data_IF_687790182498
#
_entry.id   IF_687790182498
#
_cell.length_a   1.000
_cell.length_b   1.000
_cell.length_c   1.000
_cell.angle_alpha   90.00
_cell.angle_beta   90.00
_cell.angle_gamma   90.00
#
_symmetry.space_group_name_H-M   'P 1'
#
loop_
_entity.id
_entity.type
_entity.pdbx_description
1 polymer ?
#
# COMPACT_ATOMS: atom_id res chain seq x y z
N UNK A 1 -29.11 -1.87 17.79
CA UNK A 1 -29.13 -2.17 16.72
C UNK A 1 -30.13 -3.54 17.25
N UNK A 2 -31.78 -3.64 16.50
CA UNK A 2 -32.23 -4.97 17.55
C UNK A 2 -32.23 -6.39 16.66
N UNK A 3 -32.18 -7.40 17.02
CA UNK A 3 -32.20 -9.05 16.01
C UNK A 3 -32.85 -8.48 15.05
N UNK A 4 -33.77 -8.32 14.54
CA UNK A 4 -35.02 -8.11 13.42
C UNK A 4 -34.11 -7.35 12.54
N UNK A 5 -33.29 -6.34 12.65
CA UNK A 5 -32.41 -5.47 11.75
C UNK A 5 -31.11 -6.33 11.30
N UNK A 6 -30.47 -7.01 11.96
CA UNK A 6 -29.42 -8.24 11.75
C UNK A 6 -29.89 -9.01 10.83
N UNK A 7 -31.27 -9.39 10.87
CA UNK A 7 -31.72 -10.66 10.49
C UNK A 7 -32.38 -10.19 9.21
N UNK A 8 -32.39 -8.47 8.82
CA UNK A 8 -32.40 -8.17 7.37
C UNK A 8 -31.30 -7.72 7.24
N UNK A 9 -30.35 -7.60 7.82
CA UNK A 9 -28.86 -7.68 6.93
C UNK A 9 -28.26 -8.74 6.72
N UNK A 10 -28.59 -9.95 7.51
CA UNK A 10 -28.12 -11.27 7.05
C UNK A 10 -28.76 -11.74 5.90
N UNK A 11 -30.27 -11.48 5.72
CA UNK A 11 -30.99 -11.97 4.60
C UNK A 11 -30.16 -11.18 2.90
N UNK A 12 -29.49 -10.01 3.12
CA UNK A 12 -28.76 -9.36 1.60
C UNK A 12 -27.91 -9.95 1.44
N UNK A 13 -26.90 -10.82 2.64
CA UNK A 13 -25.16 -11.14 2.46
C UNK A 13 -25.93 -12.69 1.58
N UNK A 14 -25.64 -12.59 0.50
CA UNK A 14 -25.70 -13.56 0.07
C UNK A 14 -24.31 -14.98 0.39
N UNK A 15 -24.52 -15.60 2.06
CA UNK A 15 -23.72 -16.39 2.15
C UNK A 15 -23.13 -18.07 1.08
N UNK A 16 -24.18 -17.78 0.39
CA UNK A 16 -23.70 -19.72 -0.35
C UNK A 16 -22.85 -19.15 -1.73
N UNK A 17 -22.93 -17.75 -1.93
CA UNK A 17 -22.37 -17.80 -3.45
C UNK A 17 -21.03 -16.62 -2.92
N UNK A 18 -20.59 -16.37 -1.73
CA UNK A 18 -19.64 -15.68 -1.52
C UNK A 18 -18.55 -17.02 -0.28
N UNK A 19 -18.32 -18.09 -0.36
CA UNK A 19 -17.62 -19.23 -0.06
C UNK A 19 -16.37 -18.20 1.28
N UNK A 20 -15.63 -17.58 0.48
CA UNK A 20 -14.97 -16.16 1.05
C UNK A 20 -15.48 -15.59 2.18
N UNK A 21 -16.35 -15.19 2.31
CA UNK A 21 -16.86 -14.29 3.22
C UNK A 21 -16.44 -14.83 4.42
N UNK A 22 -16.01 -14.39 5.56
CA UNK A 22 -15.63 -14.02 6.90
C UNK A 22 -16.57 -12.98 7.80
N UNK A 23 -17.33 -13.51 8.78
CA UNK A 23 -18.18 -12.63 9.77
C UNK A 23 -18.02 -13.13 11.09
N UNK A 24 -18.25 -12.24 11.95
CA UNK A 24 -17.79 -12.10 12.87
C UNK A 24 -18.97 -11.42 13.80
N UNK A 25 -19.70 -11.85 14.83
CA UNK A 25 -20.82 -11.12 15.48
C UNK A 25 -19.71 -10.40 16.69
N UNK A 26 -20.78 -8.71 16.70
CA UNK A 26 -19.75 -8.17 17.42
C UNK A 26 -21.18 -7.79 18.40
N UNK A 27 -21.27 -8.11 19.68
CA UNK A 27 -21.84 -7.62 20.80
C UNK A 27 -21.27 -6.21 21.45
N UNK A 28 -21.83 -5.29 21.20
CA UNK A 28 -21.54 -3.99 21.89
C UNK A 28 -22.68 -3.29 22.82
N UNK A 29 -21.94 -2.36 23.71
CA UNK A 29 -22.31 -1.94 24.89
C UNK A 29 -22.46 -3.15 25.65
N UNK A 30 -21.67 -3.46 25.88
CA UNK A 30 -21.48 -4.50 26.73
C UNK A 30 -21.28 -3.84 29.01
N UNK A 31 -20.76 -2.96 28.89
CA UNK A 31 -20.76 -1.45 30.01
C UNK A 31 -22.31 -1.20 30.83
N UNK A 32 -23.70 -1.92 29.92
CA UNK A 32 -24.97 -1.84 29.74
C UNK A 32 -25.35 -2.91 30.21
N UNK A 33 -25.01 -3.81 31.22
CA UNK A 33 -25.69 -4.63 31.41
C UNK A 33 -27.22 -4.93 32.02
N UNK A 34 -27.39 -3.71 32.59
CA UNK A 34 -28.46 -3.74 33.31
C UNK A 34 -29.58 -3.59 32.75
N UNK A 35 -29.60 -3.00 31.14
CA UNK A 35 -30.35 -2.65 29.86
C UNK A 35 -30.02 -3.70 28.80
N UNK A 36 -29.67 -4.51 28.97
CA UNK A 36 -30.00 -5.56 28.18
C UNK A 36 -31.24 -5.92 27.66
N UNK A 37 -31.79 -5.59 26.32
CA UNK A 37 -32.72 -6.30 25.95
C UNK A 37 -32.52 -7.10 25.21
N UNK A 38 -31.83 -7.91 24.70
CA UNK A 38 -31.31 -9.29 23.93
C UNK A 38 -30.72 -10.27 24.76
N UNK A 39 -31.50 -11.51 25.00
CA UNK A 39 -30.82 -12.34 25.97
C UNK A 39 -29.79 -12.90 25.22
N UNK A 40 -28.84 -13.89 25.56
CA UNK A 40 -27.72 -14.97 25.57
C UNK A 40 -28.33 -15.81 23.80
N UNK A 41 -29.92 -16.38 24.19
CA UNK A 41 -30.02 -17.40 23.59
C UNK A 41 -30.34 -16.78 22.24
N UNK A 42 -31.44 -15.94 21.63
CA UNK A 42 -31.47 -14.83 20.88
C UNK A 42 -30.25 -14.74 19.70
N UNK A 43 -29.24 -14.37 21.02
CA UNK A 43 -28.10 -14.20 20.08
C UNK A 43 -27.52 -15.46 19.15
N UNK A 44 -27.51 -16.70 20.20
CA UNK A 44 -27.29 -18.09 19.68
C UNK A 44 -27.76 -18.41 18.51
N UNK A 45 -29.13 -18.38 18.95
CA UNK A 45 -29.84 -19.31 17.52
C UNK A 45 -29.51 -17.61 16.28
N UNK A 46 -29.60 -16.65 16.22
CA UNK A 46 -28.92 -16.06 15.21
C UNK A 46 -27.78 -16.32 14.67
N UNK A 47 -26.86 -16.57 15.37
CA UNK A 47 -25.60 -16.93 15.05
C UNK A 47 -25.83 -18.17 14.43
N UNK A 48 -26.60 -19.60 14.64
CA UNK A 48 -26.45 -20.69 14.21
C UNK A 48 -27.19 -20.54 13.08
N UNK A 49 -28.42 -19.59 12.75
CA UNK A 49 -29.09 -19.56 11.70
C UNK A 49 -27.92 -18.96 10.69
N UNK A 50 -27.47 -17.86 11.08
CA UNK A 50 -26.26 -17.47 9.80
C UNK A 50 -24.63 -18.50 9.51
N UNK A 51 -24.84 -19.56 10.55
CA UNK A 51 -22.93 -20.07 10.62
C UNK A 51 -21.94 -19.35 11.02
N UNK A 52 -22.82 -18.68 11.99
CA UNK A 52 -21.10 -17.93 12.04
C UNK A 52 -20.56 -17.87 13.38
N UNK A 53 -19.17 -18.64 13.25
CA UNK A 53 -18.52 -19.21 13.94
C UNK A 53 -18.04 -17.81 15.54
N UNK A 54 -17.73 -16.78 14.74
CA UNK A 54 -17.13 -16.05 15.51
C UNK A 54 -17.73 -14.81 16.68
N UNK A 55 -18.27 -14.36 17.58
CA UNK A 55 -17.95 -13.90 18.69
C UNK A 55 -17.39 -12.72 19.55
N UNK A 56 -18.05 -11.39 19.40
CA UNK A 56 -16.64 -10.76 20.23
C UNK A 56 -17.45 -10.09 20.84
N UNK A 57 -17.41 -9.66 22.17
CA UNK A 57 -18.08 -8.66 22.73
C UNK A 57 -16.81 -7.89 23.05
N UNK A 58 -18.03 -6.48 23.25
CA UNK A 58 -16.85 -4.64 23.15
C UNK A 58 -17.72 -4.24 23.76
N UNK A 59 -16.88 -3.10 23.98
CA UNK A 59 -17.83 -1.59 24.50
C UNK A 59 -16.83 -0.85 23.91
N UNK A 60 -17.41 -0.10 22.99
CA UNK A 60 -16.49 0.99 22.57
C UNK A 60 -16.07 2.34 24.06
N UNK A 61 -17.34 2.70 24.27
CA UNK A 61 -17.35 3.53 25.61
C UNK A 61 -16.14 3.46 26.45
N UNK A 62 -16.28 2.08 27.07
CA UNK A 62 -14.77 1.99 27.72
C UNK A 62 -13.22 1.57 27.11
N UNK A 63 -13.74 1.02 25.66
CA UNK A 63 -12.52 0.74 25.15
C UNK A 63 -12.29 -0.94 25.54
N UNK A 64 -13.32 -1.66 26.03
CA UNK A 64 -12.80 -2.55 26.70
C UNK A 64 -13.49 -4.09 25.16
N UNK A 65 -12.73 -5.08 24.84
CA UNK A 65 -12.86 -6.28 23.97
C UNK A 65 -12.44 -5.99 22.32
N UNK A 66 -11.75 -4.17 22.34
CA UNK A 66 -11.66 -4.18 21.19
C UNK A 66 -10.08 -4.52 20.53
N UNK A 67 -9.30 -4.78 21.49
CA UNK A 67 -8.11 -5.42 21.46
C UNK A 67 -8.42 -7.02 20.79
N UNK A 68 -9.16 -7.42 21.50
CA UNK A 68 -10.06 -9.07 20.65
C UNK A 68 -10.80 -9.10 19.67
N UNK A 69 -11.42 -8.07 19.54
CA UNK A 69 -12.20 -8.30 18.03
C UNK A 69 -10.91 -7.81 16.98
N UNK A 70 -9.75 -6.94 17.02
CA UNK A 70 -8.34 -6.54 16.15
C UNK A 70 -7.90 -7.95 15.97
N UNK A 71 -7.39 -8.34 17.17
CA UNK A 71 -7.02 -9.87 16.99
C UNK A 71 -7.82 -10.99 15.96
N UNK A 72 -9.23 -11.48 16.46
CA UNK A 72 -9.96 -11.99 15.79
C UNK A 72 -10.17 -11.56 14.30
N UNK A 73 -10.62 -10.44 13.98
CA UNK A 73 -10.15 -9.53 12.61
C UNK A 73 -8.46 -9.93 12.05
N UNK A 74 -8.12 -9.75 12.90
CA UNK A 74 -6.59 -10.34 12.12
C UNK A 74 -6.13 -11.72 11.65
N UNK A 75 -7.12 -12.77 12.79
CA UNK A 75 -6.64 -14.30 12.59
C UNK A 75 -7.52 -14.80 11.30
N UNK A 76 -8.66 -13.92 10.80
CA UNK A 76 -9.50 -13.98 9.86
C UNK A 76 -9.06 -14.12 8.49
N UNK A 77 -8.22 -12.79 8.81
CA UNK A 77 -7.48 -12.20 7.77
C UNK A 77 -6.76 -13.24 6.99
N UNK A 78 -5.65 -13.68 7.96
CA UNK A 78 -4.43 -14.29 7.98
C UNK A 78 -5.06 -15.72 7.68
N UNK A 79 -5.95 -16.29 7.86
CA UNK A 79 -6.16 -17.47 7.66
C UNK A 79 -6.88 -17.71 5.90
N UNK A 80 -7.28 -16.62 5.19
CA UNK A 80 -7.62 -16.67 3.80
C UNK A 80 -5.74 -16.64 3.30
N UNK A 81 -6.18 -17.30 2.06
CA UNK A 81 -4.82 -17.83 1.76
C UNK A 81 -4.19 -16.58 0.31
N UNK A 82 -4.21 -15.47 1.30
CA UNK A 82 -3.62 -14.37 0.46
C UNK A 82 -2.45 -13.70 1.71
N UNK A 83 -1.67 -14.95 1.94
CA UNK A 83 -0.37 -14.23 3.53
C UNK A 83 0.56 -13.62 2.67
N UNK A 84 0.07 -11.72 3.06
CA UNK A 84 1.17 -10.84 2.15
C UNK A 84 2.19 -11.34 3.53
N UNK A 85 3.45 -11.54 2.89
CA UNK A 85 4.36 -12.14 3.95
C UNK A 85 5.16 -11.03 4.41
N UNK A 86 4.21 -9.84 4.86
CA UNK A 86 5.62 -8.64 5.28
C UNK A 86 5.14 -8.38 6.37
N UNK A 87 6.12 -8.26 7.36
CA UNK A 87 5.66 -8.63 8.68
C UNK A 87 6.68 -6.79 8.90
N UNK A 88 5.62 -5.98 10.11
CA UNK A 88 6.59 -4.64 9.91
C UNK A 88 7.12 -5.05 11.48
N UNK A 89 8.47 -4.67 11.17
CA UNK A 89 9.54 -4.31 12.22
C UNK A 89 9.37 -3.25 13.06
N UNK A 90 8.46 -3.20 14.09
CA UNK A 90 8.39 -2.26 15.18
C UNK A 90 9.39 -1.69 15.31
N UNK A 91 9.40 -0.06 15.16
CA UNK A 91 10.57 0.44 15.71
C UNK A 91 9.51 1.24 17.19
N UNK A 92 10.00 0.35 18.20
CA UNK A 92 9.98 0.63 19.65
C UNK A 92 11.59 0.68 20.09
N UNK A 93 12.08 2.08 19.85
CA UNK A 93 13.18 1.96 20.36
C UNK A 93 14.42 2.93 19.91
N UNK A 94 14.31 3.88 20.16
CA UNK A 94 15.57 4.96 19.99
C UNK A 94 16.63 4.52 20.82
N UNK A 95 17.38 3.35 20.16
CA UNK A 95 18.40 2.85 20.40
C UNK A 95 19.20 2.75 18.53
N UNK A 96 20.22 4.05 18.37
CA UNK A 96 21.05 3.51 17.34
C UNK A 96 21.75 2.78 17.73
N UNK A 97 21.46 1.53 17.17
CA UNK A 97 21.87 0.39 17.32
C UNK A 97 22.18 -0.26 15.58
N UNK A 98 23.90 0.07 15.46
CA UNK A 98 24.24 -0.38 14.07
C UNK A 98 23.51 -0.13 13.27
N UNK A 99 24.00 0.53 11.60
CA UNK A 99 23.87 1.17 10.67
C UNK A 99 23.73 -0.72 10.34
N UNK A 100 22.44 -1.04 10.20
CA UNK A 100 22.39 -2.45 9.19
C UNK A 100 22.36 -2.17 7.66
N UNK A 101 23.48 -2.20 6.82
CA UNK A 101 23.63 -1.75 5.65
C UNK A 101 21.73 -3.07 4.55
N UNK A 102 20.71 -1.74 4.61
CA UNK A 102 19.79 -2.98 4.07
C UNK A 102 19.97 -3.31 2.65
N UNK A 103 19.82 -3.92 2.29
CA UNK A 103 20.26 -4.52 0.84
C UNK A 103 19.39 -3.98 -0.27
N UNK A 104 18.07 -3.56 -0.04
CA UNK A 104 17.10 -2.94 -0.62
C UNK A 104 16.86 -1.82 -0.05
N UNK A 105 16.57 -0.43 -1.03
CA UNK A 105 15.79 0.39 -0.49
C UNK A 105 14.95 0.82 -1.55
N UNK A 106 13.77 1.47 -1.02
CA UNK A 106 12.16 1.63 -1.70
C UNK A 106 12.44 2.83 -1.48
N UNK A 107 11.92 3.90 -2.61
CA UNK A 107 11.41 5.13 -2.54
C UNK A 107 10.28 5.48 -3.14
N UNK A 108 9.27 5.82 -2.18
CA UNK A 108 7.99 5.93 -2.83
C UNK A 108 7.63 7.58 -2.62
N UNK A 109 6.75 7.99 -3.78
CA UNK A 109 6.31 9.63 -3.73
C UNK A 109 5.01 9.56 -3.34
N UNK A 110 4.53 10.33 -2.87
CA UNK A 110 2.61 11.12 -2.72
C UNK A 110 2.43 12.03 -3.78
N UNK A 111 2.04 12.12 -4.68
CA UNK A 111 1.51 13.05 -5.30
C UNK A 111 0.12 12.99 -5.63
N UNK A 112 -1.04 13.98 -6.18
CA UNK A 112 -2.22 14.57 -6.61
C UNK A 112 -2.61 15.99 -5.57
N UNK A 113 -3.98 16.43 -6.07
CA UNK A 113 -4.36 17.62 -5.43
C UNK A 113 -4.47 18.01 -3.88
N UNK A 114 -4.54 19.13 -4.03
CA UNK A 114 -4.40 19.33 -2.17
C UNK A 114 -5.66 18.83 -1.81
N UNK A 115 -6.10 18.67 -0.46
CA UNK A 115 -7.21 17.96 0.29
C UNK A 115 -7.31 16.43 0.10
N UNK A 116 -6.40 15.78 -1.18
CA UNK A 116 -6.63 14.57 -0.90
C UNK A 116 -6.27 13.37 -0.13
N UNK A 117 -5.41 13.80 1.14
CA UNK A 117 -5.52 13.06 1.87
C UNK A 117 -3.48 12.13 1.26
N UNK A 118 -2.89 12.97 1.18
CA UNK A 118 -1.30 12.73 0.76
C UNK A 118 -0.54 12.92 2.61
N UNK A 119 -0.54 13.71 3.02
CA UNK A 119 -0.18 13.71 4.36
C UNK A 119 -1.20 12.69 5.39
N UNK A 120 -2.38 12.86 4.97
CA UNK A 120 -2.95 11.71 6.30
C UNK A 120 -2.83 10.35 5.84
N UNK A 121 -2.36 9.91 4.43
CA UNK A 121 -1.58 8.06 3.58
C UNK A 121 -0.24 8.30 4.51
N UNK A 122 0.15 8.91 4.72
CA UNK A 122 1.71 9.39 5.08
C UNK A 122 1.77 9.34 6.88
N UNK A 123 1.03 9.62 7.39
CA UNK A 123 0.69 9.86 8.87
C UNK A 123 0.48 8.40 9.49
N UNK A 124 -0.89 8.07 8.80
CA UNK A 124 -1.06 6.44 8.73
C UNK A 124 -0.46 5.42 8.34
N UNK A 125 0.55 5.62 7.40
CA UNK A 125 1.95 4.73 7.40
C UNK A 125 3.08 4.79 8.11
N UNK A 126 3.01 5.64 8.56
CA UNK A 126 4.17 6.58 9.45
C UNK A 126 3.76 6.02 10.89
N UNK A 127 3.31 6.51 11.76
CA UNK A 127 2.49 6.47 12.78
C UNK A 127 1.65 5.91 13.12
N UNK A 128 0.24 5.32 12.35
CA UNK A 128 -1.04 4.96 12.39
C UNK A 128 -1.76 5.87 13.15
N UNK A 129 -1.49 6.86 13.05
CA UNK A 129 -2.49 8.31 13.17
C UNK A 129 -3.08 9.20 11.93
N UNK A 130 -4.22 9.40 13.10
CA UNK A 130 -4.89 10.72 11.87
C UNK A 130 -5.46 11.79 12.58
N UNK A 131 -5.49 13.09 11.86
CA UNK A 131 -5.34 14.24 12.58
C UNK A 131 -6.57 14.60 11.89
N UNK A 132 -7.53 15.37 11.96
CA UNK A 132 -8.64 16.51 11.18
C UNK A 132 -7.99 18.15 10.64
N UNK A 133 -7.33 18.01 11.43
CA UNK A 133 -6.85 19.40 11.44
C UNK A 133 -5.44 19.70 10.83
N UNK A 134 -5.61 19.91 9.14
CA UNK A 134 -4.08 19.55 8.79
C UNK A 134 -3.87 21.18 8.46
N UNK A 135 -2.77 21.22 8.33
CA UNK A 135 -2.35 22.98 7.62
C UNK A 135 -1.63 22.42 6.74
N UNK A 136 -1.90 22.93 5.05
CA UNK A 136 -1.10 22.29 3.83
C UNK A 136 0.27 22.16 4.10
N UNK A 137 0.45 21.21 3.74
CA UNK A 137 1.90 20.73 4.03
C UNK A 137 2.82 21.71 3.01
N UNK A 138 3.96 22.31 4.00
CA UNK A 138 4.67 23.29 3.14
C UNK A 138 6.00 22.59 3.07
N UNK A 139 6.33 22.22 1.37
CA UNK A 139 7.71 21.61 1.34
C UNK A 139 7.60 20.15 0.88
N UNK A 140 8.33 19.27 1.66
CA UNK A 140 8.14 17.67 1.03
C UNK A 140 8.89 17.28 2.63
N UNK A 141 8.09 16.48 3.11
CA UNK A 141 8.64 15.59 4.23
C UNK A 141 9.05 14.34 3.90
N UNK A 142 9.45 13.33 4.58
CA UNK A 142 10.38 12.87 4.74
C UNK A 142 10.40 11.60 5.78
N UNK A 143 9.72 10.76 5.59
CA UNK A 143 9.86 9.33 6.63
C UNK A 143 10.30 8.33 5.96
N UNK A 144 11.18 7.33 6.88
CA UNK A 144 11.70 5.79 6.76
C UNK A 144 11.22 4.97 7.36
N UNK A 145 10.81 3.65 6.86
CA UNK A 145 10.49 2.57 7.94
C UNK A 145 10.72 1.37 7.66
N UNK A 146 11.46 0.25 8.37
CA UNK A 146 12.27 -0.80 8.24
C UNK A 146 10.87 -2.39 7.95
N UNK A 147 11.02 -2.87 7.01
CA UNK A 147 10.35 -4.09 6.74
C UNK A 147 10.91 -5.22 6.78
N UNK A 148 10.66 -6.49 7.04
CA UNK A 148 10.73 -7.70 6.66
C UNK A 148 9.96 -8.27 5.25
N UNK A 149 10.50 -8.66 4.07
CA UNK A 149 9.58 -9.25 3.28
C UNK A 149 10.57 -10.66 2.60
N UNK A 150 10.02 -11.81 2.44
CA UNK A 150 10.75 -13.19 2.24
C UNK A 150 12.24 -13.12 3.23
N UNK A 151 12.22 -12.86 4.52
CA UNK A 151 13.16 -12.76 5.28
C UNK A 151 14.37 -12.03 5.18
N UNK A 152 13.94 -11.26 4.07
CA UNK A 152 15.11 -9.83 3.97
C UNK A 152 14.57 -8.70 4.43
N UNK A 153 15.71 -7.94 5.04
CA UNK A 153 14.82 -6.62 5.17
C UNK A 153 15.15 -5.68 4.04
N UNK A 154 14.02 -4.87 4.13
CA UNK A 154 13.64 -3.80 2.91
C UNK A 154 14.14 -1.92 3.79
N UNK A 155 14.63 -1.20 3.62
CA UNK A 155 14.11 0.26 3.95
C UNK A 155 12.91 0.95 2.74
N UNK A 156 11.51 1.53 3.41
CA UNK A 156 11.24 1.61 2.46
C UNK A 156 10.99 3.60 3.27
N UNK A 157 11.08 4.55 1.86
CA UNK A 157 11.19 6.21 2.56
C UNK A 157 10.16 6.33 1.80
N UNK A 158 9.24 7.26 2.51
CA UNK A 158 8.06 7.44 2.23
C UNK A 158 8.53 8.88 2.11
N UNK A 159 7.85 9.50 0.61
CA UNK A 159 8.32 11.43 0.26
C UNK A 159 6.33 11.65 0.35
N UNK A 160 6.47 12.80 1.65
CA UNK A 160 4.85 13.74 1.38
C UNK A 160 5.05 14.96 0.71
N UNK A 161 4.44 15.16 -0.28
CA UNK A 161 4.36 16.31 -0.99
C UNK A 161 3.48 17.43 -0.91
N UNK A 162 3.56 18.70 -0.65
CA UNK A 162 2.61 19.51 -1.00
C UNK A 162 1.77 19.66 -2.40
N UNK A 163 0.72 19.75 -2.41
CA UNK A 163 -0.42 19.68 -3.25
C UNK A 163 -1.20 20.79 -3.53
N UNK A 164 -0.47 22.01 -3.11
CA UNK A 164 -0.80 22.76 -3.55
C UNK A 164 -0.54 23.40 -5.28
N UNK A 165 -1.46 24.11 -5.72
CA UNK A 165 -1.23 24.22 -7.18
C UNK A 165 0.14 25.14 -7.82
N UNK A 166 0.40 25.74 -7.08
CA UNK A 166 1.61 26.85 -7.12
C UNK A 166 2.81 26.16 -6.80
N UNK A 167 3.00 24.17 -6.18
CA UNK A 167 4.18 23.60 -6.13
C UNK A 167 4.41 22.60 -6.98
N UNK A 168 3.53 22.55 -8.23
CA UNK A 168 3.35 20.92 -9.13
C UNK A 168 4.50 20.83 -9.35
N UNK A 169 5.40 21.21 -9.44
CA UNK A 169 6.34 21.06 -9.90
C UNK A 169 7.47 19.91 -8.74
N UNK A 170 7.98 18.81 -8.32
CA UNK A 170 8.55 18.33 -7.55
C UNK A 170 9.83 18.17 -8.61
N UNK A 171 10.99 18.66 -7.63
CA UNK A 171 12.10 18.58 -8.18
C UNK A 171 12.63 16.86 -9.28
N UNK A 172 13.00 17.54 -10.33
CA UNK A 172 13.24 16.59 -11.08
C UNK A 172 13.33 14.97 -10.60
N UNK A 173 15.00 15.23 -9.82
CA UNK A 173 15.38 13.97 -9.05
C UNK A 173 14.77 12.97 -7.98
N UNK A 174 13.41 13.59 -7.84
CA UNK A 174 12.50 12.88 -6.70
C UNK A 174 11.76 11.79 -7.56
N UNK A 175 11.43 12.19 -9.02
CA UNK A 175 10.47 11.19 -10.14
C UNK A 175 11.51 10.29 -10.30
N UNK A 176 12.89 10.54 -10.60
CA UNK A 176 13.92 9.56 -11.07
C UNK A 176 14.63 9.08 -10.13
N UNK A 177 14.42 9.12 -8.77
CA UNK A 177 14.96 8.24 -8.09
C UNK A 177 13.76 7.17 -6.90
N UNK A 178 12.69 7.79 -7.73
CA UNK A 178 11.58 6.66 -7.33
C UNK A 178 11.29 5.23 -7.75
N UNK A 179 10.91 4.32 -6.69
CA UNK A 179 10.44 3.06 -7.09
C UNK A 179 9.16 2.72 -7.29
N UNK A 180 8.31 3.88 -6.61
CA UNK A 180 7.24 3.19 -6.78
C UNK A 180 6.36 5.41 -6.25
N UNK A 181 5.30 5.30 -7.47
CA UNK A 181 4.88 7.05 -7.58
C UNK A 181 3.14 6.40 -6.78
N UNK A 182 2.67 6.90 -6.31
CA UNK A 182 1.29 6.53 -5.48
C UNK A 182 0.36 8.60 -5.97
N UNK A 183 -0.32 8.02 -7.08
CA UNK A 183 -1.20 8.92 -7.30
C UNK A 183 -2.24 9.25 -5.97
N UNK A 184 -2.57 9.78 -5.70
CA UNK A 184 -4.23 9.79 -4.53
C UNK A 184 -4.88 10.95 -5.13
N UNK A 185 -6.01 10.55 -4.98
CA UNK A 185 -6.82 11.36 -5.30
C UNK A 185 -8.24 10.99 -3.82
N UNK A 186 -9.30 12.06 -4.39
CA UNK A 186 -10.35 11.66 -3.16
C UNK A 186 -11.76 11.54 -4.11
N UNK A 187 -12.31 10.34 -3.76
CA UNK A 187 -13.78 9.61 -4.85
C UNK A 187 -14.75 10.44 -4.00
N UNK A 188 -15.08 11.51 -3.30
CA UNK A 188 -16.06 12.64 -3.54
C UNK A 188 -15.26 14.04 -4.41
N UNK A 189 -14.53 14.18 -5.25
CA UNK A 189 -14.26 15.08 -5.32
C UNK A 189 -13.66 14.66 -6.96
N UNK A 190 -14.86 15.30 -8.14
CA UNK A 190 -14.65 14.79 -9.44
C UNK A 190 -12.95 15.60 -9.90
N UNK A 191 -12.91 16.97 -9.41
CA UNK A 191 -11.86 17.51 -10.51
C UNK A 191 -10.40 16.67 -10.07
N UNK A 192 -10.29 16.37 -8.65
CA UNK A 192 -8.69 15.61 -8.20
C UNK A 192 -8.62 13.98 -9.28
N UNK A 193 -9.57 14.09 -9.66
CA UNK A 193 -9.92 12.78 -10.26
C UNK A 193 -9.76 12.42 -11.88
N UNK A 194 -9.74 13.64 -12.20
CA UNK A 194 -9.86 14.43 -13.88
C UNK A 194 -8.24 14.70 -13.80
N UNK A 195 -7.74 15.02 -12.51
CA UNK A 195 -6.32 15.95 -12.76
C UNK A 195 -5.08 14.68 -12.36
N UNK A 196 -5.47 13.60 -12.50
CA UNK A 196 -4.88 12.36 -12.77
C UNK A 196 -4.02 12.00 -13.66
N UNK A 197 -4.74 12.98 -14.69
CA UNK A 197 -4.08 12.88 -16.10
C UNK A 197 -3.32 13.87 -16.07
N UNK A 198 -2.71 14.83 -15.58
CA UNK A 198 -1.79 15.86 -15.14
C UNK A 198 -0.90 15.93 -14.46
N UNK A 199 -0.88 14.88 -13.45
CA UNK A 199 0.03 14.13 -12.87
C UNK A 199 1.00 13.04 -13.68
N UNK A 200 -0.16 12.64 -14.35
CA UNK A 200 0.92 11.41 -15.54
C UNK A 200 1.51 11.89 -16.07
N UNK A 201 1.00 13.04 -17.03
CA UNK A 201 2.07 13.99 -18.01
C UNK A 201 3.07 14.27 -16.85
N UNK A 202 3.07 14.78 -15.17
CA UNK A 202 4.12 15.06 -15.18
C UNK A 202 4.84 14.25 -14.72
N UNK A 203 5.09 13.06 -14.69
CA UNK A 203 5.53 11.89 -14.00
C UNK A 203 6.38 11.67 -15.55
N UNK A 204 5.52 11.40 -16.38
CA UNK A 204 6.17 11.04 -17.79
C UNK A 204 7.29 11.74 -18.35
N UNK A 205 7.21 13.32 -17.71
CA UNK A 205 8.23 14.45 -18.31
C UNK A 205 9.79 13.89 -17.67
N UNK A 206 9.24 13.79 -16.19
CA UNK A 206 10.40 14.08 -15.42
C UNK A 206 11.11 12.53 -15.43
N UNK A 207 10.29 11.74 -15.06
CA UNK A 207 10.78 10.24 -14.31
C UNK A 207 11.68 9.20 -15.74
N UNK A 208 10.97 9.88 -17.07
CA UNK A 208 11.37 9.07 -18.57
C UNK A 208 12.59 9.64 -18.99
N UNK A 209 13.46 10.20 -18.42
CA UNK A 209 15.06 10.98 -18.65
C UNK A 209 16.24 9.99 -17.95
N UNK A 210 15.88 8.87 -17.46
CA UNK A 210 16.82 7.58 -16.99
C UNK A 210 16.97 7.23 -18.17
N UNK A 211 18.24 7.25 -19.14
CA UNK A 211 19.02 5.79 -19.58
C UNK A 211 19.13 4.81 -19.37
N UNK A 212 18.90 4.48 -18.07
CA UNK A 212 19.17 3.28 -17.96
C UNK A 212 18.19 2.21 -17.56
N UNK A 213 16.80 2.28 -18.15
CA UNK A 213 15.80 1.85 -17.99
C UNK A 213 15.04 1.23 -16.92
N UNK A 214 15.64 1.96 -15.87
CA UNK A 214 14.82 1.93 -14.43
C UNK A 214 13.47 1.84 -14.98
N UNK A 215 12.37 0.98 -14.33
CA UNK A 215 10.68 1.00 -14.38
C UNK A 215 10.42 0.90 -13.08
N UNK A 216 9.64 2.27 -12.85
CA UNK A 216 8.98 2.68 -11.86
C UNK A 216 7.30 2.31 -11.42
N UNK A 217 6.95 1.51 -10.60
CA UNK A 217 6.02 0.72 -10.26
C UNK A 217 4.63 2.16 -9.69
N UNK A 218 3.65 2.15 -10.71
CA UNK A 218 2.49 3.05 -10.67
C UNK A 218 1.31 2.69 -9.49
N UNK A 219 0.78 3.46 -9.49
CA UNK A 219 0.05 2.70 -8.25
C UNK A 219 -1.26 4.48 -8.11
N UNK A 220 -2.85 4.37 -8.31
CA UNK A 220 -3.26 5.09 -8.35
C UNK A 220 -4.76 4.78 -7.05
N UNK A 221 -4.67 5.64 -6.31
CA UNK A 221 -5.22 5.25 -4.46
C UNK A 221 -6.37 6.37 -4.92
N UNK A 222 -7.63 6.10 -4.50
CA UNK A 222 -8.80 6.49 -4.03
C UNK A 222 -9.08 6.64 -2.54
N UNK A 223 -8.94 7.74 -2.20
CA UNK A 223 -8.99 8.04 -0.77
C UNK A 223 -10.28 7.87 -0.43
N UNK A 224 -11.14 8.79 0.92
CA UNK A 224 -11.97 9.00 1.49
C UNK A 224 -13.30 8.33 1.21
N UNK A 225 -12.93 6.80 0.79
CA UNK A 225 -14.10 5.81 1.02
C UNK A 225 -15.06 5.49 2.11
N UNK A 226 -14.84 6.18 3.31
CA UNK A 226 -15.76 6.58 4.70
C UNK A 226 -16.85 7.86 4.10
N UNK A 227 -16.98 8.26 3.27
CA UNK A 227 -17.82 9.52 3.18
C UNK A 227 -18.85 8.62 1.77
N UNK A 228 -20.26 9.32 2.02
CA UNK A 228 -21.67 9.40 1.59
C UNK A 228 -21.57 9.59 0.27
N UNK A 229 -21.51 10.80 0.05
CA UNK A 229 -20.83 11.87 -1.22
C UNK A 229 -19.99 11.01 -2.12
N UNK A 230 -19.92 9.65 -2.73
CA UNK A 230 -18.72 9.53 -3.43
C UNK A 230 -19.54 10.01 -5.04
N UNK A 231 -18.59 10.32 -5.66
CA UNK A 231 -18.83 11.07 -6.88
C UNK A 231 -18.34 9.73 -8.06
N UNK A 232 -16.69 9.20 -7.73
CA UNK A 232 -16.14 8.54 -8.48
C UNK A 232 -16.37 7.08 -8.05
N UNK A 233 -16.73 6.17 -9.28
CA UNK A 233 -17.29 4.68 -8.37
C UNK A 233 -15.76 4.05 -8.86
N UNK A 234 -15.62 2.62 -8.49
CA UNK A 234 -14.37 1.69 -8.24
C UNK A 234 -14.61 1.41 -9.52
N UNK A 235 -15.30 1.63 -10.47
CA UNK A 235 -15.36 0.96 -11.95
C UNK A 235 -14.40 2.23 -12.74
N UNK A 236 -14.91 3.41 -12.52
CA UNK A 236 -14.31 4.39 -13.08
C UNK A 236 -12.33 4.43 -12.76
N UNK A 237 -12.53 4.04 -11.55
CA UNK A 237 -11.10 4.20 -10.73
C UNK A 237 -10.11 2.80 -11.92
N UNK A 238 -10.74 1.63 -11.34
CA UNK A 238 -9.91 1.08 -12.47
C UNK A 238 -9.97 1.27 -13.72
N UNK A 239 -10.92 1.37 -14.58
CA UNK A 239 -10.35 2.03 -15.82
C UNK A 239 -9.20 2.96 -16.39
N UNK A 240 -9.72 4.16 -15.13
CA UNK A 240 -8.48 4.65 -15.14
C UNK A 240 -6.80 4.54 -15.09
N UNK A 241 -6.86 3.96 -14.10
CA UNK A 241 -5.18 2.99 -13.41
C UNK A 241 -5.13 2.12 -14.90
N UNK A 242 -6.20 1.28 -15.24
CA UNK A 242 -5.64 0.32 -16.57
C UNK A 242 -5.53 1.49 -17.50
N UNK A 243 -6.13 2.16 -18.13
CA UNK A 243 -5.52 3.24 -18.79
C UNK A 243 -4.21 3.75 -18.84
N UNK A 244 -3.48 3.75 -17.53
CA UNK A 244 -2.67 4.51 -17.55
C UNK A 244 -0.95 2.91 -17.00
N UNK A 245 -1.87 2.07 -16.98
CA UNK A 245 -0.78 0.76 -16.74
C UNK A 245 -0.54 0.82 -15.05
N UNK A 246 -1.45 1.63 -14.49
CA UNK A 246 -1.12 1.85 -12.89
C UNK A 246 -2.21 0.79 -12.24
N UNK A 247 -1.99 0.19 -10.80
CA UNK A 247 -2.35 -0.37 -10.00
C UNK A 247 -3.52 0.58 -8.75
N UNK A 248 -4.64 -0.09 -9.16
CA UNK A 248 -6.05 0.47 -8.57
C UNK A 248 -6.16 0.38 -7.28
N UNK A 249 -6.30 1.16 -5.99
CA UNK A 249 -6.89 0.45 -4.33
C UNK A 249 -7.66 1.79 -3.90
N UNK A 250 -8.37 1.47 -3.47
CA UNK A 250 -9.29 1.89 -2.41
C UNK A 250 -8.98 2.35 -1.31
N UNK A 251 -9.25 3.57 -0.09
CA UNK A 251 -8.62 3.62 1.65
C UNK A 251 -9.57 4.79 2.03
N UNK A 252 -9.32 4.23 3.30
CA UNK A 252 -9.73 5.67 4.37
C UNK A 252 -8.71 6.03 5.20
N UNK A 253 -8.26 6.82 4.81
CA UNK A 253 -6.94 7.32 5.77
C UNK A 253 -7.64 7.99 7.26
N UNK A 254 -9.29 7.97 7.23
CA UNK A 254 -9.40 8.42 8.67
C UNK A 254 -10.02 7.11 9.33
N UNK A 255 -10.67 6.29 8.45
CA UNK A 255 -11.49 4.92 9.41
C UNK A 255 -10.21 3.84 9.18
N UNK A 256 -9.03 4.03 8.95
CA UNK A 256 -7.71 3.00 8.49
C UNK A 256 -7.91 2.16 7.69
N UNK A 257 -9.08 2.13 6.99
CA UNK A 257 -9.60 0.70 5.86
C UNK A 257 -8.35 0.80 5.06
N UNK A 258 -8.07 -0.52 4.70
CA UNK A 258 -7.25 -0.81 3.68
C UNK A 258 -5.76 -0.07 3.99
N UNK A 259 -5.43 0.45 4.93
CA UNK A 259 -4.07 1.25 5.02
C UNK A 259 -2.95 -0.23 4.71
N UNK A 260 -2.66 -0.77 5.84
CA UNK A 260 -2.00 -1.39 6.27
C UNK A 260 -1.59 -2.74 5.02
N UNK A 261 -2.60 -3.21 4.10
CA UNK A 261 -2.75 -4.09 3.17
C UNK A 261 -2.29 -3.52 2.39
N UNK A 262 -2.53 -2.24 1.55
CA UNK A 262 -2.00 -1.81 0.54
C UNK A 262 -1.05 -1.59 0.54
N UNK A 263 -0.21 -0.71 1.67
CA UNK A 263 1.23 -0.37 1.82
C UNK A 263 2.54 -1.97 1.64
N UNK A 264 1.60 -2.91 2.60
CA UNK A 264 2.15 -4.22 1.82
C UNK A 264 2.16 -4.81 0.78
N UNK A 265 1.01 -4.52 -0.22
CA UNK A 265 1.30 -4.95 -1.76
C UNK A 265 2.08 -3.73 -2.38
N UNK A 266 1.90 -2.18 -2.11
CA UNK A 266 2.62 -1.67 -2.58
C UNK A 266 4.44 -1.65 -2.47
N UNK A 267 4.71 -2.31 -1.48
CA UNK A 267 6.01 -2.72 -0.72
C UNK A 267 6.40 -3.54 -1.74
N UNK A 268 5.92 -4.84 -1.55
CA UNK A 268 5.64 -5.48 -2.23
C UNK A 268 5.83 -5.97 -4.20
N UNK A 269 5.42 -5.16 -4.83
CA UNK A 269 5.80 -4.72 -5.92
C UNK A 269 6.90 -3.80 -6.54
N UNK A 270 7.24 -2.94 -5.76
CA UNK A 270 8.24 -2.08 -5.78
C UNK A 270 9.59 -2.84 -5.39
N UNK A 271 9.32 -3.51 -4.49
CA UNK A 271 10.45 -4.89 -4.03
C UNK A 271 10.89 -6.17 -5.09
N UNK A 272 9.92 -6.72 -5.45
CA UNK A 272 9.78 -7.48 -7.02
C UNK A 272 10.37 -6.94 -8.08
N UNK A 273 10.27 -5.64 -8.47
CA UNK A 273 10.32 -4.75 -10.05
C UNK A 273 11.94 -4.52 -9.35
N UNK A 274 12.18 -4.10 -8.34
CA UNK A 274 14.04 -3.49 -8.17
C UNK A 274 14.68 -4.76 -7.81
N UNK A 275 14.24 -6.41 -7.55
CA UNK A 275 15.10 -7.50 -7.45
C UNK A 275 15.17 -7.77 -9.60
N UNK A 276 14.00 -7.64 -9.91
CA UNK A 276 14.09 -8.17 -11.47
C UNK A 276 15.12 -7.16 -11.91
N UNK A 277 15.31 -5.94 -11.78
CA UNK A 277 15.96 -5.04 -12.40
C UNK A 277 17.65 -5.49 -12.24
N UNK A 278 17.83 -5.58 -10.59
CA UNK A 278 19.19 -6.02 -10.35
C UNK A 278 19.85 -7.14 -10.61
N UNK A 279 18.76 -8.24 -11.34
CA UNK A 279 18.71 -9.70 -11.63
C UNK A 279 19.19 -9.18 -13.36
N UNK A 280 18.77 -8.34 -14.13
CA UNK A 280 18.83 -7.99 -15.19
C UNK A 280 19.96 -7.33 -15.26
N UNK A 281 20.64 -6.46 -14.82
CA UNK A 281 22.01 -5.88 -14.95
C UNK A 281 22.92 -6.98 -14.33
N UNK A 282 23.15 -7.66 -13.22
CA UNK A 282 23.79 -8.35 -13.45
C UNK A 282 23.85 -9.60 -14.43
N UNK A 283 23.31 -10.05 -14.95
CA UNK A 283 23.55 -10.42 -16.16
C UNK A 283 24.14 -10.19 -17.47
N UNK A 284 23.69 -8.66 -17.59
CA UNK A 284 23.89 -7.96 -18.78
C UNK A 284 25.52 -7.93 -18.36
N UNK A 285 26.22 -7.76 -16.83
CA UNK A 285 27.52 -7.58 -16.54
C UNK A 285 28.47 -8.40 -17.14
N UNK A 286 27.54 -9.87 -16.83
CA UNK A 286 28.44 -11.14 -16.82
C UNK A 286 28.70 -11.41 -18.31
N UNK A 287 27.42 -10.92 -19.35
CA UNK A 287 27.53 -10.68 -20.84
C UNK A 287 28.68 -9.95 -21.20
N UNK A 288 28.90 -8.69 -21.06
CA UNK A 288 29.67 -8.15 -21.26
C UNK A 288 31.54 -8.31 -20.84
N UNK A 289 31.30 -8.61 -19.28
CA UNK A 289 32.64 -9.14 -19.09
C UNK A 289 33.50 -10.43 -19.88
N UNK A 290 32.26 -10.81 -20.22
CA UNK A 290 32.70 -12.11 -21.62
C UNK A 290 33.01 -12.01 -22.44
N UNK A 291 32.35 -10.98 -23.34
CA UNK A 291 32.63 -10.78 -24.54
C UNK A 291 33.85 -9.79 -24.70
N UNK A 292 34.08 -9.08 -23.63
CA UNK A 292 35.76 -8.39 -23.39
C UNK A 292 36.61 -9.60 -22.98
N UNK A 293 36.54 -10.55 -23.13
CA UNK A 293 37.66 -11.79 -22.57
C UNK A 293 37.64 -12.32 -24.01
N UNK A 294 36.68 -12.55 -24.59
CA UNK A 294 36.57 -13.53 -25.89
C UNK A 294 37.33 -12.42 -26.80
N UNK A 295 37.18 -10.87 -26.98
CA UNK A 295 37.95 -9.77 -28.05
C UNK A 295 39.05 -9.87 -27.61
N UNK A 296 39.43 -9.91 -25.77
CA UNK A 296 41.08 -10.50 -26.07
C UNK A 296 41.76 -11.57 -26.58
N UNK A 297 41.41 -12.08 -26.08
CA UNK A 297 41.71 -13.96 -26.45
C UNK A 297 42.19 -13.77 -28.06
N UNK A 298 40.68 -13.20 -29.16
CA UNK A 298 40.85 -13.11 -30.44
C UNK A 298 42.58 -11.83 -31.15
N UNK A 299 42.49 -10.57 -30.40
CA UNK A 299 43.72 -10.00 -30.64
C UNK A 299 44.58 -10.36 -29.89
N UNK A 300 44.94 -11.89 -29.24
CA UNK A 300 46.28 -12.11 -28.95
C UNK A 300 46.57 -13.28 -30.33
N UNK A 301 45.76 -13.76 -30.61
CA UNK A 301 45.82 -15.17 -31.95
C UNK A 301 46.22 -14.07 -32.84
N UNK A 302 45.50 -12.91 -33.05
CA UNK A 302 46.07 -12.30 -34.52
C UNK A 302 47.21 -11.95 -34.37
N UNK A 303 47.62 -11.02 -33.28
CA UNK A 303 49.33 -10.52 -32.98
C UNK A 303 50.35 -11.82 -33.17
N UNK A 304 49.91 -12.99 -33.02
CA UNK A 304 50.75 -13.97 -32.81
C UNK A 304 51.06 -14.28 -34.41
N UNK A 305 49.94 -14.24 -35.36
CA UNK A 305 50.08 -14.66 -36.52
C UNK A 305 51.09 -13.83 -37.10
N UNK A 306 50.96 -12.50 -36.45
CA UNK A 306 51.84 -11.33 -37.34
C UNK A 306 53.57 -11.22 -37.20
N UNK A 307 53.84 -12.03 -36.33
CA UNK A 307 55.37 -12.45 -35.65
C UNK A 307 55.55 -13.67 -36.29
N UNK A 308 55.00 -14.69 -37.09
CA UNK A 308 55.61 -15.62 -37.63
C UNK A 308 55.56 -15.61 -39.61
N UNK A 309 55.71 -14.38 -39.69
CA UNK A 309 55.63 -13.80 -40.95
C UNK A 309 56.46 -12.80 -41.51
N UNK A 310 57.24 -12.46 -40.31
CA UNK A 310 58.73 -11.29 -40.67
C UNK A 310 60.16 -12.33 -40.49
#
# INVERSE_FOLDING_TARGET
MSLKKINEIAEKIDFENNSNLKVIFVENKIDLENERKIDEESINQCMETYEIKEKVQISIKKGNGLENLVEKMNNLVNNSENNIPINYISQEKNEITEFHECPITINLILIGNSNVGKTCFFNRFNKNQFQENFVSTIGIDKYFRYFKYKGKECKVCLWDTAGQDRYRSLPKKYYQNADGILIIFDVCNKESFNDVSIWMNEINDNANVNSEGKKISLFLIGNKIDLLERSINKEDGNDKASFYGMKYFEISCKLNINITEISARIIEECYTEIEKQNGQQKVQQMNDSNNFKLNKSTQKKDKKKKKKFC
#
